data_IF_478141691629
#
_entry.id   IF_478141691629
#
_cell.length_a   1.000
_cell.length_b   1.000
_cell.length_c   1.000
_cell.angle_alpha   90.00
_cell.angle_beta   90.00
_cell.angle_gamma   90.00
#
_symmetry.space_group_name_H-M   'P 1'
#
loop_
_entity.id
_entity.type
_entity.pdbx_description
1 polymer ?
#
# COMPACT_ATOMS: atom_id res chain seq x y z
N UNK A 1 -1.45 -19.86 32.12
CA UNK A 1 -2.13 -18.55 31.18
C UNK A 1 -3.17 -17.29 32.09
N UNK A 2 -2.58 -16.46 32.28
CA UNK A 2 -2.92 -15.11 32.83
C UNK A 2 -4.28 -14.71 32.49
N UNK A 3 -5.07 -14.40 33.05
CA UNK A 3 -6.52 -14.07 32.75
C UNK A 3 -6.23 -12.75 31.78
N UNK A 4 -4.87 -12.00 31.70
CA UNK A 4 -5.02 -10.94 31.12
C UNK A 4 -4.73 -10.93 29.41
N UNK A 5 -4.03 -12.60 29.14
CA UNK A 5 -3.94 -13.06 27.73
C UNK A 5 -4.92 -13.21 27.40
N UNK A 6 -6.01 -14.01 27.90
CA UNK A 6 -7.15 -14.19 27.04
C UNK A 6 -7.84 -12.97 26.67
N UNK A 7 -8.15 -11.96 27.83
CA UNK A 7 -8.89 -10.68 26.66
C UNK A 7 -7.91 -9.88 25.96
N UNK A 8 -6.28 -10.26 25.76
CA UNK A 8 -5.94 -9.37 24.37
C UNK A 8 -6.29 -10.43 23.11
N UNK A 9 -6.28 -12.00 23.53
CA UNK A 9 -6.49 -12.52 22.36
C UNK A 9 -8.35 -12.24 22.12
N UNK A 10 -9.57 -11.99 22.74
CA UNK A 10 -10.55 -11.91 22.73
C UNK A 10 -10.70 -10.61 21.63
N UNK A 11 -10.07 -9.67 22.35
CA UNK A 11 -10.18 -7.97 21.76
C UNK A 11 -9.62 -8.21 19.96
N UNK A 12 -8.60 -9.53 20.21
CA UNK A 12 -7.98 -8.81 18.50
C UNK A 12 -9.22 -9.61 17.83
N UNK A 13 -9.56 -10.95 18.07
CA UNK A 13 -10.72 -11.57 17.85
C UNK A 13 -11.73 -10.81 16.86
N UNK A 14 -12.48 -10.18 17.76
CA UNK A 14 -13.13 -9.25 17.58
C UNK A 14 -13.20 -7.88 16.80
N UNK A 15 -11.96 -7.05 16.94
CA UNK A 15 -11.47 -6.12 16.17
C UNK A 15 -11.23 -6.92 14.38
N UNK A 16 -10.95 -8.03 14.21
CA UNK A 16 -11.06 -9.08 13.35
C UNK A 16 -12.04 -9.04 12.60
N UNK A 17 -12.93 -9.32 13.01
CA UNK A 17 -14.45 -8.93 12.59
C UNK A 17 -15.06 -8.25 12.76
N UNK A 18 -14.60 -7.02 13.21
CA UNK A 18 -15.51 -5.76 13.12
C UNK A 18 -14.59 -5.50 11.65
N UNK A 19 -13.69 -5.55 11.19
CA UNK A 19 -13.28 -5.49 9.77
C UNK A 19 -13.97 -6.02 8.55
N UNK A 20 -13.95 -7.16 8.69
CA UNK A 20 -15.15 -7.83 8.31
C UNK A 20 -16.50 -7.52 7.29
N UNK A 21 -16.93 -6.31 8.64
CA UNK A 21 -18.24 -5.92 8.22
C UNK A 21 -18.69 -4.66 7.62
N UNK A 22 -17.35 -4.42 7.13
CA UNK A 22 -17.44 -3.03 6.59
C UNK A 22 -17.95 -2.86 4.93
N UNK A 23 -19.33 -3.27 4.86
CA UNK A 23 -19.89 -3.18 3.62
C UNK A 23 -19.09 -2.20 2.90
N UNK A 24 -18.41 -2.00 1.66
CA UNK A 24 -17.93 -0.83 0.46
C UNK A 24 -19.63 -0.01 0.34
N UNK A 25 -19.19 1.08 0.25
CA UNK A 25 -20.07 2.14 -0.47
C UNK A 25 -20.83 1.80 -1.43
N UNK A 26 -21.69 1.97 -1.55
CA UNK A 26 -22.87 1.41 -2.72
C UNK A 26 -22.85 2.89 -3.83
N UNK A 27 -22.05 3.23 -4.65
CA UNK A 27 -22.03 4.23 -5.75
C UNK A 27 -21.30 3.60 -7.14
N UNK A 28 -21.58 3.79 -8.64
CA UNK A 28 -22.52 4.54 -9.21
C UNK A 28 -23.24 3.53 -9.93
N UNK A 29 -24.82 3.44 -9.93
CA UNK A 29 -25.87 2.58 -11.05
C UNK A 29 -25.72 3.53 -12.05
N UNK A 30 -25.24 3.25 -12.92
CA UNK A 30 -25.88 3.66 -14.33
C UNK A 30 -27.02 3.18 -14.72
N UNK A 31 -27.90 4.41 -15.00
CA UNK A 31 -29.52 4.10 -15.70
C UNK A 31 -29.13 4.43 -16.94
N UNK A 32 -29.18 2.79 -17.87
CA UNK A 32 -29.42 3.06 -19.10
C UNK A 32 -30.66 2.73 -19.45
N UNK A 33 -31.76 3.98 -20.11
CA UNK A 33 -32.79 4.18 -20.63
C UNK A 33 -33.02 2.81 -21.85
N UNK A 34 -34.38 1.72 -21.53
CA UNK A 34 -34.47 0.69 -21.93
C UNK A 34 -35.63 1.18 -23.20
N UNK A 35 -34.37 1.66 -24.45
CA UNK A 35 -35.23 1.89 -25.77
C UNK A 35 -35.02 0.39 -26.91
N UNK A 36 -36.02 -0.39 -26.11
CA UNK A 36 -36.61 -1.53 -27.36
C UNK A 36 -36.67 -1.30 -28.74
N UNK A 37 -35.64 -2.33 -29.39
CA UNK A 37 -35.82 -2.97 -30.86
C UNK A 37 -34.21 -1.94 -31.40
N UNK A 38 -33.42 -3.45 -31.60
CA UNK A 38 -32.90 -3.84 -32.72
C UNK A 38 -31.95 -5.19 -32.33
N UNK A 39 -32.24 -5.81 -32.69
CA UNK A 39 -31.35 -7.47 -32.56
C UNK A 39 -30.59 -7.58 -33.63
N UNK A 40 -29.00 -6.44 -33.14
CA UNK A 40 -27.84 -6.56 -33.93
C UNK A 40 -26.93 -7.13 -33.06
N UNK A 41 -26.22 -8.37 -33.20
CA UNK A 41 -25.74 -9.36 -32.16
C UNK A 41 -24.29 -7.91 -32.17
N UNK A 42 -23.93 -7.24 -31.26
CA UNK A 42 -23.30 -6.29 -30.90
C UNK A 42 -22.01 -7.15 -30.43
N UNK A 43 -20.65 -7.48 -31.66
CA UNK A 43 -19.47 -8.07 -31.27
C UNK A 43 -18.97 -7.10 -30.50
N UNK A 44 -18.80 -8.16 -28.75
CA UNK A 44 -18.29 -7.17 -27.55
C UNK A 44 -16.82 -6.55 -28.39
N UNK A 45 -16.40 -5.56 -27.50
CA UNK A 45 -15.19 -5.01 -28.22
C UNK A 45 -14.05 -5.66 -27.46
N UNK A 46 -12.66 -6.15 -28.85
CA UNK A 46 -11.87 -6.70 -28.22
C UNK A 46 -10.82 -5.78 -27.08
N UNK A 47 -10.93 -6.09 -25.95
CA UNK A 47 -9.62 -5.30 -25.03
C UNK A 47 -8.69 -4.89 -25.10
N UNK A 48 -7.78 -3.94 -24.78
CA UNK A 48 -6.37 -4.00 -25.92
C UNK A 48 -5.35 -4.63 -24.58
N UNK A 49 -4.41 -4.59 -24.79
CA UNK A 49 -3.34 -5.09 -24.38
C UNK A 49 -3.22 -4.54 -22.60
N UNK A 50 -3.26 -3.49 -22.25
CA UNK A 50 -3.42 -2.76 -21.19
C UNK A 50 -4.34 -2.96 -20.89
N UNK A 51 -5.63 -3.30 -20.94
CA UNK A 51 -6.89 -3.21 -20.44
C UNK A 51 -6.55 -5.29 -19.81
N UNK A 52 -6.17 -5.64 -20.93
CA UNK A 52 -6.21 -7.37 -19.85
C UNK A 52 -4.64 -7.35 -18.85
N UNK A 53 -4.19 -6.40 -19.10
CA UNK A 53 -3.09 -6.13 -17.80
C UNK A 53 -3.45 -6.00 -16.60
N UNK A 54 -4.38 -4.81 -16.33
CA UNK A 54 -5.07 -3.57 -15.64
C UNK A 54 -5.84 -4.64 -14.85
N UNK A 55 -7.26 -5.73 -15.81
CA UNK A 55 -7.71 -6.61 -15.33
C UNK A 55 -6.69 -7.60 -14.28
N UNK A 56 -6.00 -8.48 -14.86
CA UNK A 56 -4.69 -9.02 -14.54
C UNK A 56 -4.55 -8.88 -12.92
N UNK A 57 -3.87 -7.52 -12.82
CA UNK A 57 -3.47 -6.80 -11.70
C UNK A 57 -4.73 -6.97 -10.85
N UNK A 58 -5.76 -6.55 -11.21
CA UNK A 58 -7.02 -6.66 -10.14
C UNK A 58 -7.58 -7.81 -9.70
N UNK A 59 -7.38 -8.93 -10.49
CA UNK A 59 -7.33 -10.20 -10.34
C UNK A 59 -6.82 -10.97 -9.08
N UNK A 60 -5.54 -10.10 -9.10
CA UNK A 60 -4.68 -10.54 -8.49
C UNK A 60 -4.47 -9.74 -6.70
N UNK A 61 -4.77 -8.19 -7.02
CA UNK A 61 -5.66 -7.90 -6.01
C UNK A 61 -6.69 -8.32 -5.10
N UNK A 62 -7.78 -9.04 -5.87
CA UNK A 62 -9.02 -9.08 -5.42
C UNK A 62 -8.19 -11.05 -4.64
N UNK A 63 -8.17 -11.55 -5.53
CA UNK A 63 -7.70 -12.66 -5.03
C UNK A 63 -6.80 -12.84 -3.84
N UNK A 64 -5.67 -11.87 -3.55
CA UNK A 64 -4.64 -12.05 -2.38
C UNK A 64 -5.02 -11.26 -1.40
N UNK A 65 -6.87 -10.10 -1.59
CA UNK A 65 -7.60 -9.23 -0.57
C UNK A 65 -6.35 -8.41 -0.02
N UNK A 66 -5.66 -7.49 -0.99
CA UNK A 66 -4.85 -6.56 -0.89
C UNK A 66 -5.78 -5.24 -0.82
N UNK A 67 -5.80 -4.97 0.85
CA UNK A 67 -6.21 -4.00 1.36
C UNK A 67 -5.89 -2.39 0.97
N UNK A 68 -4.42 -2.35 1.23
CA UNK A 68 -4.16 -0.94 1.10
C UNK A 68 -3.05 -0.74 0.67
N UNK A 69 -2.43 0.53 -0.03
CA UNK A 69 -1.32 0.59 -0.59
C UNK A 69 -0.83 1.70 0.42
N UNK A 70 0.11 1.52 0.83
CA UNK A 70 0.72 2.43 2.17
C UNK A 70 2.19 3.35 1.51
N UNK A 71 1.95 4.46 1.98
CA UNK A 71 3.05 5.37 1.75
C UNK A 71 3.25 5.91 3.47
N UNK A 72 4.37 5.89 3.91
CA UNK A 72 5.19 6.69 4.87
C UNK A 72 5.71 7.86 4.68
N UNK A 73 5.48 8.85 5.31
CA UNK A 73 6.06 10.32 5.31
C UNK A 73 5.23 11.00 6.65
N UNK A 74 6.84 12.21 6.25
CA UNK A 74 6.67 13.31 7.33
C UNK A 74 5.01 13.83 7.48
N UNK A 75 4.69 14.05 9.11
CA UNK A 75 3.16 14.62 8.96
C UNK A 75 2.71 15.82 8.54
N UNK A 76 4.04 16.76 8.26
CA UNK A 76 4.44 18.51 7.59
C UNK A 76 3.99 18.33 6.59
N UNK A 77 4.01 16.99 5.80
CA UNK A 77 3.85 16.83 3.88
C UNK A 77 2.35 16.60 4.16
N UNK A 78 1.53 16.42 5.19
CA UNK A 78 0.17 16.35 4.93
C UNK A 78 -0.50 17.15 4.01
N UNK A 79 -0.61 18.10 4.13
CA UNK A 79 -1.33 19.58 3.97
C UNK A 79 -0.91 19.68 2.19
N UNK A 80 0.14 19.33 1.87
CA UNK A 80 0.26 19.18 0.30
C UNK A 80 0.44 17.69 -0.22
N UNK A 81 -0.07 17.04 0.49
CA UNK A 81 -0.46 15.28 -0.22
C UNK A 81 -2.02 15.77 -0.25
N UNK A 82 -2.75 16.10 0.96
CA UNK A 82 -4.04 16.61 0.61
C UNK A 82 -4.91 17.43 -0.89
N UNK A 83 -3.57 18.57 -1.10
CA UNK A 83 -4.07 19.62 -1.94
C UNK A 83 -3.54 18.82 -3.01
N UNK A 84 -2.37 18.17 -3.58
CA UNK A 84 -1.60 18.18 -4.78
C UNK A 84 -1.52 16.36 -5.43
N UNK A 85 -1.83 15.82 -3.93
CA UNK A 85 -2.17 14.29 -4.17
C UNK A 85 -0.05 13.65 -3.97
N UNK A 86 -0.35 12.79 -4.07
CA UNK A 86 0.99 12.06 -3.61
C UNK A 86 1.78 12.29 -5.07
N UNK A 87 3.18 13.03 -4.83
CA UNK A 87 3.91 13.35 -6.34
C UNK A 87 5.59 13.00 -5.91
N UNK A 88 6.19 12.78 -6.99
CA UNK A 88 7.33 12.31 -7.20
C UNK A 88 7.95 13.71 -6.62
N UNK A 89 9.67 12.97 -6.03
CA UNK A 89 10.63 14.08 -6.07
C UNK A 89 10.65 15.04 -6.92
N UNK A 90 10.97 14.42 -7.82
CA UNK A 90 11.54 15.56 -9.42
C UNK A 90 10.06 16.55 -9.60
N UNK A 91 9.03 15.66 -9.46
CA UNK A 91 8.05 17.02 -9.72
C UNK A 91 7.81 17.79 -8.32
N UNK A 92 8.06 17.51 -7.49
CA UNK A 92 8.19 18.41 -6.24
C UNK A 92 9.57 19.64 -5.69
N UNK A 93 10.88 19.04 -6.75
CA UNK A 93 11.89 19.82 -6.84
C UNK A 93 11.55 20.80 -7.64
N UNK A 94 10.76 20.19 -8.75
CA UNK A 94 10.37 21.38 -10.27
C UNK A 94 9.30 22.74 -9.56
N UNK A 95 8.63 22.42 -8.46
CA UNK A 95 7.26 23.24 -8.71
C UNK A 95 7.47 23.71 -7.43
N UNK A 96 8.85 23.82 -6.76
CA UNK A 96 9.09 25.09 -5.22
C UNK A 96 7.96 24.59 -4.92
N UNK A 97 7.94 23.44 -4.49
CA UNK A 97 7.06 22.51 -3.25
C UNK A 97 7.62 23.00 -2.13
N UNK A 98 7.37 23.43 -0.89
CA UNK A 98 7.95 23.24 0.57
C UNK A 98 7.78 21.70 0.69
N UNK A 99 8.27 20.59 0.64
CA UNK A 99 8.34 19.19 0.76
C UNK A 99 9.97 19.22 1.40
N UNK A 100 9.74 18.41 2.56
CA UNK A 100 10.16 17.63 3.63
C UNK A 100 10.42 16.17 3.15
N UNK A 101 11.70 16.56 2.55
CA UNK A 101 12.44 14.89 1.90
C UNK A 101 12.51 13.95 3.11
N UNK A 102 12.46 12.94 2.85
CA UNK A 102 12.17 11.78 3.85
C UNK A 102 13.88 11.17 3.99
N UNK A 103 14.92 11.59 2.89
CA UNK A 103 15.82 11.18 2.77
C UNK A 103 16.29 11.99 1.82
N UNK A 104 17.68 12.63 2.14
CA UNK A 104 19.02 13.19 0.90
C UNK A 104 18.84 12.85 -0.56
N UNK A 105 19.29 11.86 0.20
CA UNK A 105 20.03 11.10 -1.08
C UNK A 105 18.94 9.73 -1.34
N UNK A 106 18.51 9.20 -2.24
CA UNK A 106 17.87 8.33 -3.10
C UNK A 106 18.81 7.07 -3.47
N UNK A 107 19.02 6.25 -2.61
CA UNK A 107 20.26 5.36 -3.50
C UNK A 107 20.09 3.96 -4.68
N UNK A 108 18.54 4.53 -5.04
CA UNK A 108 18.11 3.88 -6.91
C UNK A 108 17.95 5.02 -7.62
N UNK A 109 18.30 6.17 -7.72
CA UNK A 109 18.43 6.97 -8.58
C UNK A 109 16.94 7.53 -9.41
N UNK A 110 16.00 7.30 -8.88
CA UNK A 110 14.50 6.96 -9.50
C UNK A 110 13.40 8.29 -9.08
N UNK A 111 14.09 9.46 -8.96
CA UNK A 111 13.60 10.34 -8.55
C UNK A 111 12.03 10.97 -9.20
N UNK A 112 11.60 10.42 -10.40
CA UNK A 112 10.56 10.16 -11.17
C UNK A 112 9.60 9.66 -10.04
N UNK A 113 10.09 8.61 -9.68
CA UNK A 113 8.95 7.79 -8.95
C UNK A 113 8.39 7.91 -7.68
N UNK A 114 7.35 7.46 -7.56
CA UNK A 114 6.61 7.02 -6.08
C UNK A 114 6.68 5.56 -5.42
N UNK A 115 7.51 5.99 -4.08
CA UNK A 115 7.78 4.20 -3.48
C UNK A 115 6.59 4.00 -2.68
N UNK A 116 6.05 3.00 -2.47
CA UNK A 116 4.69 2.60 -1.72
C UNK A 116 4.77 1.41 -1.85
N UNK A 117 4.41 1.15 -0.38
CA UNK A 117 3.85 -0.60 0.33
C UNK A 117 2.91 -1.20 -0.06
N UNK A 118 2.82 -2.15 0.06
CA UNK A 118 1.53 -3.57 0.00
C UNK A 118 1.17 -3.85 1.04
N UNK A 119 -0.12 -3.25 2.08
CA UNK A 119 -0.46 -4.05 2.89
C UNK A 119 0.43 -4.20 4.05
N UNK A 120 1.29 -3.70 4.14
CA UNK A 120 2.51 -3.71 5.52
C UNK A 120 3.76 -2.76 5.19
N UNK A 121 4.21 -2.35 6.07
CA UNK A 121 6.03 -1.01 5.67
C UNK A 121 6.80 -2.20 6.32
N UNK A 122 7.72 -1.65 5.72
CA UNK A 122 9.15 -2.48 6.53
C UNK A 122 9.89 -1.64 7.22
N UNK A 123 9.29 -2.36 8.80
CA UNK A 123 10.15 -1.18 9.73
C UNK A 123 11.25 -0.70 9.92
N UNK A 124 12.44 -1.84 9.04
CA UNK A 124 13.66 -0.87 9.31
C UNK A 124 13.82 -0.35 8.69
N UNK A 125 13.57 0.03 7.67
CA UNK A 125 13.56 1.37 6.58
C UNK A 125 12.85 2.47 7.17
N UNK A 126 11.87 2.12 7.73
CA UNK A 126 10.59 3.24 8.38
C UNK A 126 11.74 3.78 9.31
N UNK A 127 11.91 3.06 10.62
CA UNK A 127 12.82 3.13 11.79
C UNK A 127 14.30 4.66 11.15
N UNK A 128 15.01 3.78 10.23
CA UNK A 128 16.09 4.43 9.31
C UNK A 128 15.75 5.46 9.36
N UNK A 129 14.51 6.14 8.47
CA UNK A 129 14.34 7.43 8.19
C UNK A 129 13.72 8.22 9.10
N UNK A 130 13.22 7.85 10.27
CA UNK A 130 12.64 8.57 11.70
C UNK A 130 14.27 8.98 12.61
N UNK A 131 14.80 7.80 12.46
CA UNK A 131 16.04 8.42 13.07
C UNK A 131 16.58 9.46 12.41
N UNK A 132 16.93 9.94 11.27
CA UNK A 132 17.32 10.54 10.31
C UNK A 132 16.80 11.89 10.68
N UNK A 133 15.12 11.79 10.51
CA UNK A 133 14.16 12.81 10.77
C UNK A 133 14.17 13.91 11.78
N UNK A 134 15.15 12.95 12.77
CA UNK A 134 15.04 13.93 14.26
C UNK A 134 13.81 13.71 15.19
N UNK A 135 13.37 13.00 14.63
CA UNK A 135 12.29 12.46 15.39
C UNK A 135 10.94 13.50 15.51
N UNK A 136 10.61 14.32 14.26
CA UNK A 136 9.53 14.59 13.55
C UNK A 136 8.87 13.46 13.58
N UNK A 137 6.92 14.32 13.61
CA UNK A 137 6.00 13.15 13.59
C UNK A 137 5.25 12.68 12.50
N UNK A 138 5.53 11.23 11.93
CA UNK A 138 5.12 10.35 11.08
C UNK A 138 3.51 10.39 11.00
N UNK A 139 3.56 9.90 9.72
CA UNK A 139 2.14 9.35 9.46
C UNK A 139 2.07 8.07 8.03
N UNK A 140 1.73 7.33 8.58
CA UNK A 140 1.58 6.44 6.76
C UNK A 140 0.12 6.44 6.20
N UNK A 141 0.03 6.92 5.29
CA UNK A 141 -1.24 7.03 4.29
C UNK A 141 -1.24 5.75 3.89
N UNK A 142 -2.45 5.58 3.58
CA UNK A 142 -3.21 4.22 3.12
C UNK A 142 -4.41 4.44 1.81
N UNK A 143 -3.83 4.22 0.79
CA UNK A 143 -4.07 4.47 -0.51
C UNK A 143 -5.06 2.93 -0.79
N UNK A 144 -6.22 3.35 -1.99
CA UNK A 144 -7.00 2.26 -2.37
C UNK A 144 -6.32 1.91 -3.25
N UNK A 145 -6.24 0.49 -3.34
CA UNK A 145 -5.61 -0.60 -4.23
C UNK A 145 -5.40 -0.43 -5.67
N UNK A 146 -7.00 0.11 -5.68
CA UNK A 146 -7.33 0.46 -7.55
C UNK A 146 -5.94 0.88 -7.97
N UNK A 147 -5.31 1.58 -7.34
CA UNK A 147 -3.89 2.48 -7.95
C UNK A 147 -3.12 1.44 -9.01
N UNK A 148 -2.98 0.06 -8.27
CA UNK A 148 -1.95 -0.68 -8.67
C UNK A 148 -2.22 -1.50 -10.51
N UNK A 149 -3.85 -1.14 -10.79
CA UNK A 149 -4.36 -0.96 -12.31
C UNK A 149 -4.73 0.19 -12.73
N UNK A 150 -4.89 0.95 -11.87
CA UNK A 150 -5.03 2.23 -12.78
C UNK A 150 -4.14 3.59 -12.50
N UNK A 151 -2.79 2.96 -12.28
CA UNK A 151 -1.39 3.88 -13.09
C UNK A 151 -0.28 2.63 -13.26
N UNK A 152 0.17 3.23 -14.07
CA UNK A 152 1.75 2.57 -14.21
C UNK A 152 2.76 1.76 -12.98
N UNK A 153 2.57 0.69 -12.53
CA UNK A 153 3.65 0.54 -11.36
C UNK A 153 4.52 -0.52 -11.73
N UNK A 154 5.46 -0.39 -11.32
CA UNK A 154 6.67 -1.23 -11.39
C UNK A 154 7.09 -2.20 -9.26
N UNK A 155 6.71 -3.70 -9.82
CA UNK A 155 6.39 -4.35 -8.99
C UNK A 155 7.94 -4.83 -8.74
N UNK A 156 8.97 -4.81 -7.39
CA UNK A 156 9.55 -4.94 -6.91
C UNK A 156 9.62 -6.66 -5.65
N UNK A 157 10.60 -7.40 -5.93
CA UNK A 157 10.27 -8.60 -4.44
C UNK A 157 10.88 -8.33 -3.83
N UNK A 158 11.83 -7.34 -3.72
CA UNK A 158 12.66 -6.62 -2.67
C UNK A 158 12.99 -5.30 -2.82
N UNK A 159 13.45 -4.44 -1.78
CA UNK A 159 13.76 -2.91 -1.97
C UNK A 159 14.60 -2.69 -3.39
N UNK A 160 13.83 -1.82 -3.81
CA UNK A 160 14.20 -1.41 -5.69
C UNK A 160 15.70 -1.46 -5.61
N UNK A 161 16.44 -0.76 -4.38
CA UNK A 161 18.04 -0.31 -4.16
C UNK A 161 19.07 -1.52 -3.90
N UNK A 162 18.35 -2.95 -3.54
CA UNK A 162 19.13 -4.24 -3.07
C UNK A 162 19.76 -4.65 -4.42
N UNK A 163 20.63 -5.43 -4.18
CA UNK A 163 21.42 -6.44 -4.68
C UNK A 163 20.73 -7.26 -5.54
N UNK A 164 19.54 -7.77 -4.44
CA UNK A 164 18.38 -9.09 -4.65
C UNK A 164 18.10 -8.02 -5.96
N UNK A 165 17.50 -7.19 -5.75
CA UNK A 165 16.67 -6.52 -7.08
C UNK A 165 17.47 -7.00 -8.23
N UNK A 166 19.40 -6.21 -7.99
CA UNK A 166 19.55 -5.40 -9.15
C UNK A 166 19.87 -6.76 -10.39
N UNK A 167 20.40 -8.39 -9.70
CA UNK A 167 20.01 -9.28 -10.27
C UNK A 167 19.12 -10.12 -10.60
N UNK A 168 17.74 -9.50 -10.09
CA UNK A 168 16.56 -10.15 -10.58
C UNK A 168 16.41 -10.05 -11.95
N UNK A 169 16.21 -11.07 -12.78
CA UNK A 169 16.07 -11.21 -13.58
C UNK A 169 14.30 -11.61 -14.48
N UNK A 170 13.59 -10.40 -15.14
CA UNK A 170 12.61 -10.46 -15.31
C UNK A 170 11.70 -8.82 -15.47
N UNK A 171 10.26 -9.17 -16.02
CA UNK A 171 9.45 -8.14 -16.07
C UNK A 171 9.06 -7.49 -14.68
N UNK A 172 8.89 -6.09 -14.38
CA UNK A 172 8.60 -5.97 -13.26
C UNK A 172 7.15 -4.98 -13.37
N UNK A 173 6.88 -5.14 -14.60
CA UNK A 173 5.28 -4.85 -14.83
C UNK A 173 4.26 -5.24 -15.22
N UNK A 174 2.99 -5.64 -14.74
CA UNK A 174 2.49 -6.16 -15.10
C UNK A 174 1.55 -7.34 -14.31
N UNK A 175 0.42 -8.05 -13.88
CA UNK A 175 -0.21 -8.89 -13.32
C UNK A 175 0.74 -10.11 -12.70
N UNK A 176 1.73 -10.60 -13.69
CA UNK A 176 2.88 -11.94 -13.19
C UNK A 176 3.91 -10.73 -12.32
N UNK A 177 4.22 -9.71 -12.36
CA UNK A 177 4.99 -9.32 -11.64
C UNK A 177 4.53 -8.47 -10.17
N UNK A 178 3.11 -8.77 -10.11
CA UNK A 178 2.82 -7.88 -8.69
C UNK A 178 2.62 -9.74 -8.42
N UNK A 179 2.02 -10.44 -8.87
CA UNK A 179 2.05 -12.54 -8.67
C UNK A 179 3.40 -12.82 -7.50
N UNK A 180 4.28 -12.31 -8.47
CA UNK A 180 5.66 -12.75 -7.76
C UNK A 180 5.93 -12.08 -6.45
N UNK A 181 5.64 -10.93 -6.11
CA UNK A 181 5.79 -10.38 -4.67
C UNK A 181 5.52 -11.20 -3.75
N UNK A 182 4.35 -12.44 -4.00
CA UNK A 182 3.89 -13.25 -2.91
C UNK A 182 4.50 -14.43 -3.74
N UNK A 183 5.34 -14.75 -4.43
CA UNK A 183 5.91 -15.91 -4.34
C UNK A 183 6.61 -16.30 -3.20
N UNK A 184 6.66 -17.69 -2.94
CA UNK A 184 7.26 -18.55 -1.95
C UNK A 184 8.71 -18.36 -1.73
N UNK A 185 8.97 -18.90 -0.85
CA UNK A 185 11.16 -18.72 -0.63
C UNK A 185 11.81 -20.01 -0.41
N UNK A 186 11.18 -20.59 -1.42
CA UNK A 186 11.73 -21.92 -1.90
C UNK A 186 13.18 -22.67 -1.14
N UNK A 187 13.88 -21.61 -1.14
CA UNK A 187 15.03 -21.48 -0.48
C UNK A 187 15.47 -21.34 0.89
N UNK A 188 14.16 -20.95 1.44
CA UNK A 188 14.22 -21.07 2.88
C UNK A 188 13.08 -21.51 3.50
N UNK A 189 12.92 -22.71 2.64
CA UNK A 189 12.27 -23.47 3.48
C UNK A 189 12.27 -24.23 4.73
N UNK A 190 11.39 -24.44 6.05
CA UNK A 190 11.38 -25.01 7.05
C UNK A 190 12.41 -26.60 6.96
N UNK A 191 13.24 -26.64 7.69
CA UNK A 191 13.69 -28.37 7.94
C UNK A 191 12.30 -29.28 7.92
N UNK A 192 11.03 -28.67 7.94
CA UNK A 192 9.77 -29.45 8.47
C UNK A 192 9.39 -29.51 7.18
N UNK A 193 9.95 -29.04 5.93
CA UNK A 193 9.06 -28.67 4.83
C UNK A 193 8.04 -27.72 4.29
N UNK A 194 7.68 -27.30 5.27
CA UNK A 194 6.76 -26.19 4.99
C UNK A 194 7.42 -24.98 4.59
N UNK A 195 6.28 -24.18 3.67
CA UNK A 195 6.65 -23.34 2.78
C UNK A 195 7.30 -21.28 3.85
N UNK A 196 8.22 -21.09 3.51
CA UNK A 196 8.31 -19.82 3.87
C UNK A 196 7.17 -18.95 4.15
N UNK A 197 6.22 -18.60 3.37
CA UNK A 197 4.95 -17.65 3.71
C UNK A 197 4.23 -18.81 5.34
N UNK A 198 4.23 -19.70 5.17
CA UNK A 198 3.23 -20.28 6.24
C UNK A 198 4.52 -20.51 7.24
N UNK A 199 5.44 -20.74 7.02
CA UNK A 199 6.47 -20.68 8.34
C UNK A 199 6.45 -19.51 9.17
N UNK A 200 5.97 -18.86 8.75
CA UNK A 200 6.03 -17.06 8.92
C UNK A 200 4.75 -16.40 9.19
N UNK A 201 3.53 -17.55 9.32
CA UNK A 201 2.46 -17.13 9.30
C UNK A 201 1.80 -15.66 8.38
N UNK A 202 2.25 -15.41 7.42
CA UNK A 202 2.19 -14.35 6.57
C UNK A 202 0.40 -14.11 5.75
N UNK A 203 0.09 -13.33 5.99
CA UNK A 203 -1.41 -13.02 5.43
C UNK A 203 -1.31 -12.83 3.63
N UNK A 204 -2.75 -13.68 3.04
CA UNK A 204 -2.68 -13.69 1.61
C UNK A 204 -1.68 -12.35 0.97
N UNK A 205 -2.75 -11.12 1.41
CA UNK A 205 -2.13 -9.67 1.00
C UNK A 205 -0.92 -9.35 1.82
N UNK A 206 -0.41 -10.05 2.12
CA UNK A 206 1.37 -9.44 2.56
C UNK A 206 2.42 -10.06 1.71
N UNK A 207 3.35 -8.85 1.02
CA UNK A 207 4.12 -9.78 0.48
C UNK A 207 5.27 -10.42 1.05
N UNK A 208 6.01 -11.27 0.01
CA UNK A 208 7.15 -12.40 0.99
C UNK A 208 8.00 -11.98 1.79
N UNK A 209 8.44 -10.90 1.32
CA UNK A 209 9.82 -9.84 2.17
C UNK A 209 9.18 -8.89 2.61
N UNK A 210 9.70 -8.03 3.55
CA UNK A 210 9.15 -6.87 4.28
C UNK A 210 9.16 -5.84 3.10
N UNK A 211 10.55 -6.20 2.71
CA UNK A 211 11.11 -5.00 1.88
C UNK A 211 10.65 -4.98 0.62
N UNK A 212 9.73 -5.62 0.16
CA UNK A 212 9.01 -5.26 -1.42
C UNK A 212 8.59 -4.04 -1.27
N UNK A 213 8.60 -3.38 -2.53
CA UNK A 213 8.42 -2.33 -2.67
C UNK A 213 7.49 -1.83 -4.58
N UNK A 214 6.63 -1.10 -4.31
CA UNK A 214 6.15 -0.63 -5.59
C UNK A 214 6.56 1.09 -5.87
N UNK A 215 6.58 0.91 -7.27
CA UNK A 215 7.11 2.55 -7.99
C UNK A 215 5.93 2.53 -8.59
N UNK A 216 5.29 4.08 -8.15
CA UNK A 216 4.12 4.39 -8.91
C UNK A 216 4.86 5.29 -10.19
N UNK A 217 4.91 4.98 -11.11
CA UNK A 217 5.42 5.92 -12.54
C UNK A 217 4.60 7.90 -12.49
N UNK A 218 3.66 8.19 -12.01
CA UNK A 218 2.85 9.34 -11.82
C UNK A 218 2.04 9.72 -10.61
N UNK A 219 1.67 10.89 -10.67
CA UNK A 219 0.90 11.13 -9.60
C UNK A 219 0.24 10.45 -8.89
N UNK A 220 -0.53 10.53 -8.11
CA UNK A 220 -1.34 9.67 -7.42
C UNK A 220 -2.52 10.89 -6.76
N UNK A 221 -3.87 10.71 -7.43
CA UNK A 221 -4.42 11.87 -6.91
C UNK A 221 -5.39 11.68 -5.77
N UNK A 222 -4.90 12.85 -4.64
CA UNK A 222 -6.10 12.54 -3.40
C UNK A 222 -7.05 11.81 -3.10
N UNK A 223 -7.77 11.74 -3.97
CA UNK A 223 -8.95 10.53 -4.25
C UNK A 223 -8.59 9.31 -3.88
N UNK A 224 -7.55 9.14 -3.81
CA UNK A 224 -7.31 7.38 -4.01
C UNK A 224 -7.16 6.98 -2.37
N UNK A 225 -6.87 8.42 -1.18
CA UNK A 225 -6.42 8.53 -0.24
C UNK A 225 -7.53 8.05 0.67
N UNK A 226 -7.32 6.68 1.32
CA UNK A 226 -8.85 6.07 2.60
C UNK A 226 -8.47 6.61 3.76
N UNK A 227 -6.99 6.79 4.21
CA UNK A 227 -6.94 7.08 5.60
C UNK A 227 -5.59 7.26 5.80
N UNK A 228 -5.53 7.48 7.31
CA UNK A 228 -3.75 7.92 8.07
C UNK A 228 -3.79 6.37 9.27
N UNK A 229 -2.82 6.57 9.31
CA UNK A 229 -2.26 5.53 10.52
C UNK A 229 -1.15 6.88 11.50
N UNK A 230 -1.27 7.09 12.66
CA UNK A 230 -0.75 7.69 13.33
C UNK A 230 -0.27 6.99 14.26
N UNK A 231 0.69 7.17 15.40
CA UNK A 231 0.98 7.07 17.02
C UNK A 231 0.34 7.43 17.94
N UNK A 232 0.18 8.67 17.76
CA UNK A 232 -0.48 9.57 18.67
C UNK A 232 -2.24 9.66 18.86
N UNK A 233 -2.92 10.48 19.78
CA UNK A 233 -4.05 10.51 19.56
C UNK A 233 -4.39 11.55 19.26
N UNK A 234 -3.60 12.68 19.99
CA UNK A 234 -2.84 14.28 19.67
C UNK A 234 -2.55 14.32 17.48
N UNK A 235 -1.79 13.31 17.49
CA UNK A 235 -1.33 13.79 15.99
C UNK A 235 -2.52 12.69 15.49
N UNK A 236 -3.80 12.40 15.91
CA UNK A 236 -4.94 11.62 15.10
C UNK A 236 -6.36 13.03 15.09
N UNK A 237 -5.99 13.79 16.19
CA UNK A 237 -7.00 14.93 16.17
C UNK A 237 -6.47 15.95 14.66
N UNK A 238 -4.83 16.27 15.02
CA UNK A 238 -4.28 17.09 13.74
C UNK A 238 -4.46 16.61 12.58
N UNK A 239 -4.78 15.31 12.24
CA UNK A 239 -4.45 14.62 10.89
C UNK A 239 -6.44 14.65 10.81
N UNK A 240 -7.04 14.60 11.62
CA UNK A 240 -8.98 14.75 11.18
C UNK A 240 -9.03 15.87 10.76
N UNK A 241 -8.51 16.71 11.75
CA UNK A 241 -8.72 18.20 11.26
C UNK A 241 -8.17 18.45 10.19
N UNK A 242 -7.32 17.78 9.22
CA UNK A 242 -6.88 18.30 8.20
C UNK A 242 -7.88 17.15 6.66
N UNK A 243 -8.21 16.50 7.50
CA UNK A 243 -8.84 15.90 6.44
C UNK A 243 -10.25 16.22 6.35
N UNK A 244 -10.81 17.08 7.49
CA UNK A 244 -12.03 17.79 7.52
C UNK A 244 -12.05 19.27 6.66
N UNK A 245 -10.45 19.79 6.85
CA UNK A 245 -10.88 20.89 6.30
C UNK A 245 -10.29 21.05 5.10
N UNK A 246 -10.20 19.97 4.31
CA UNK A 246 -10.00 19.28 2.81
C UNK A 246 -11.01 18.34 2.13
N UNK A 247 -12.58 18.24 3.38
CA UNK A 247 -13.68 17.66 2.48
C UNK A 247 -13.08 16.16 2.33
N UNK A 248 -12.44 15.72 3.30
CA UNK A 248 -12.24 14.26 3.86
C UNK A 248 -12.45 13.71 5.14
N UNK A 249 -13.55 14.11 5.44
CA UNK A 249 -13.98 13.48 6.47
C UNK A 249 -14.82 11.92 6.45
N UNK A 250 -14.16 11.40 5.33
CA UNK A 250 -14.87 9.77 5.21
C UNK A 250 -13.23 9.11 5.42
N UNK A 251 -12.57 10.04 5.74
CA UNK A 251 -10.88 9.14 5.82
C UNK A 251 -11.20 8.51 7.05
N UNK A 252 -10.45 7.41 7.22
CA UNK A 252 -10.40 6.46 8.73
C UNK A 252 -8.54 6.78 9.04
N UNK A 253 -8.64 7.49 10.26
CA UNK A 253 -7.84 7.87 11.32
C UNK A 253 -7.62 6.66 12.40
N UNK A 254 -6.37 5.36 11.98
CA UNK A 254 -5.77 4.65 13.23
C UNK A 254 -4.94 5.31 14.23
N UNK A 255 -5.01 5.12 15.53
CA UNK A 255 -4.68 5.58 16.44
C UNK A 255 -3.60 4.06 17.03
N UNK A 256 -2.30 4.37 16.58
CA UNK A 256 -1.23 2.98 16.96
C UNK A 256 0.16 3.12 17.14
N UNK A 257 0.43 2.75 17.58
CA UNK A 257 2.28 3.07 17.42
C UNK A 257 2.44 1.88 16.52
N UNK A 258 3.66 2.57 15.82
CA UNK A 258 4.14 1.77 14.20
C UNK A 258 5.17 0.88 14.66
N UNK A 259 3.99 -0.02 15.75
CA UNK A 259 5.47 -1.44 15.55
C UNK A 259 4.97 -3.04 14.67
N UNK A 260 6.16 -3.56 14.27
CA UNK A 260 6.15 -4.75 13.51
C UNK A 260 4.94 -5.30 13.79
N UNK A 261 4.15 -5.71 13.44
CA UNK A 261 3.05 -7.22 13.74
C UNK A 261 3.31 -8.59 12.95
N UNK A 262 4.33 -9.17 12.67
CA UNK A 262 4.67 -10.20 12.27
C UNK A 262 6.71 -10.15 12.51
N UNK A 263 7.21 -10.54 13.47
CA UNK A 263 8.23 -10.84 13.67
C UNK A 263 9.07 -12.03 13.52
N UNK A 264 9.93 -12.27 12.71
CA UNK A 264 10.45 -13.50 12.53
C UNK A 264 11.82 -13.43 12.11
N UNK A 265 12.66 -13.76 12.93
CA UNK A 265 14.28 -13.00 13.07
C UNK A 265 14.98 -13.73 11.46
N UNK A 266 14.84 -13.23 9.91
CA UNK A 266 15.64 -12.05 10.15
C UNK A 266 14.20 -11.06 10.10
N UNK A 267 13.62 -11.64 9.65
CA UNK A 267 12.62 -10.65 9.16
C UNK A 267 10.95 -10.04 9.42
N UNK A 268 11.39 -8.77 9.45
CA UNK A 268 9.87 -8.06 10.04
C UNK A 268 8.85 -7.25 9.39
N UNK A 269 7.75 -7.33 9.74
CA UNK A 269 6.50 -7.06 8.91
C UNK A 269 5.51 -5.77 9.82
N UNK A 270 5.38 -4.69 9.20
CA UNK A 270 4.78 -3.80 10.56
C UNK A 270 3.32 -3.23 9.98
#
# INVERSE_FOLDING_TARGET
MNRDEVAAVASTSEYMNRQKAKRLPARHRISYATTAGAVGRAMARKKTYGEKIADHIAAVVQARNIEHVLHFTLLENLPGILRNGLLSRAILQDADYDVFASDVDRLDGEDGAISVSISCFYPKMFDAKRYRSGNAPWVILAFDPSLLWTHHCLFYRNGASTNATKYEHGKRYGGFALERLFDDCSMMMDPRGTGFREAHGLPTGWPTFPDAEVQVMNPVHPDYLLGAWVETPEIGDHVRKAFDASGRDQCDVVVQPFVPRICSKPYWWG
#
